data_IF_950024804347
#
_entry.id   IF_950024804347
#
_cell.length_a   1.000
_cell.length_b   1.000
_cell.length_c   1.000
_cell.angle_alpha   90.00
_cell.angle_beta   90.00
_cell.angle_gamma   90.00
#
_symmetry.space_group_name_H-M   'P 1'
#
loop_
_entity.id
_entity.type
_entity.pdbx_description
1 polymer ?
#
# COMPACT_ATOMS: atom_id res chain seq x y z
N UNK A 1 -7.72 14.80 23.33
CA UNK A 1 -7.18 15.51 21.98
C UNK A 1 -5.95 15.17 21.90
N UNK A 2 -5.18 15.15 22.24
CA UNK A 2 -3.81 15.15 22.31
C UNK A 2 -3.20 13.60 22.09
N UNK A 3 -4.09 12.75 22.77
CA UNK A 3 -3.51 11.27 21.99
C UNK A 3 -4.39 10.75 21.19
N UNK A 4 -5.60 11.18 20.81
CA UNK A 4 -5.98 10.87 19.37
C UNK A 4 -5.31 12.07 18.03
N UNK A 5 -4.86 13.13 18.70
CA UNK A 5 -4.10 13.74 17.31
C UNK A 5 -3.07 13.23 17.17
N UNK A 6 -2.45 12.53 17.72
CA UNK A 6 -1.13 11.83 17.88
C UNK A 6 -1.25 10.21 17.39
N UNK A 7 -2.36 9.60 17.63
CA UNK A 7 -2.91 8.23 17.29
C UNK A 7 -2.83 8.57 15.36
N UNK A 8 -3.64 10.01 15.47
CA UNK A 8 -3.03 9.95 14.16
C UNK A 8 -2.57 9.85 13.25
N UNK A 9 -1.35 10.93 13.73
CA UNK A 9 -0.33 10.99 12.87
C UNK A 9 0.36 10.17 12.57
N UNK A 10 0.51 9.09 13.70
CA UNK A 10 1.03 7.88 13.84
C UNK A 10 0.80 6.70 13.04
N UNK A 11 -0.93 6.25 12.88
CA UNK A 11 -1.51 5.86 11.74
C UNK A 11 -1.36 6.38 9.95
N UNK A 12 -0.99 7.86 10.44
CA UNK A 12 -0.41 7.95 8.94
C UNK A 12 1.13 7.67 8.73
N UNK A 13 1.93 7.69 9.27
CA UNK A 13 3.32 7.64 9.53
C UNK A 13 3.60 5.83 8.84
N UNK A 14 2.53 5.01 9.71
CA UNK A 14 2.49 3.97 9.53
C UNK A 14 2.20 3.03 8.17
N UNK A 15 0.96 3.97 7.93
CA UNK A 15 0.96 3.85 6.10
C UNK A 15 1.71 3.91 5.54
N UNK A 16 2.55 5.26 5.41
CA UNK A 16 3.37 5.41 4.24
C UNK A 16 4.70 4.28 4.51
N UNK A 17 4.76 3.95 5.78
CA UNK A 17 5.06 2.60 5.95
C UNK A 17 5.29 1.57 5.13
N UNK A 18 3.71 1.23 5.18
CA UNK A 18 3.27 0.01 4.75
C UNK A 18 3.37 0.30 2.87
N UNK A 19 2.80 1.80 2.58
CA UNK A 19 3.07 1.53 1.20
C UNK A 19 4.70 1.85 0.50
N UNK A 20 5.63 2.34 0.95
CA UNK A 20 6.88 1.58 1.00
C UNK A 20 7.01 0.42 0.74
N UNK A 21 6.63 -0.75 1.75
CA UNK A 21 6.89 -2.40 1.36
C UNK A 21 6.44 -2.49 0.61
N UNK A 22 5.29 -2.56 0.51
CA UNK A 22 4.19 -2.49 -1.05
C UNK A 22 5.26 -2.18 -2.54
N UNK A 23 6.10 -0.83 -2.27
CA UNK A 23 6.43 -0.89 -3.60
C UNK A 23 7.75 -1.94 -3.77
N UNK A 24 8.71 -1.63 -2.39
CA UNK A 24 10.09 -2.67 -2.02
C UNK A 24 9.33 -4.03 -2.91
N UNK A 25 8.14 -4.24 -2.60
CA UNK A 25 7.65 -6.29 -2.60
C UNK A 25 7.26 -6.18 -4.28
N UNK A 26 7.18 -4.70 -4.73
CA UNK A 26 6.81 -4.53 -6.54
C UNK A 26 8.06 -5.19 -7.08
N UNK A 27 9.23 -4.55 -6.49
CA UNK A 27 10.05 -4.63 -7.30
C UNK A 27 11.08 -5.61 -6.79
N UNK A 28 11.04 -6.00 -5.77
CA UNK A 28 10.85 -7.61 -5.82
C UNK A 28 10.77 -8.49 -6.75
N UNK A 29 9.45 -8.79 -6.78
CA UNK A 29 8.69 -9.24 -7.82
C UNK A 29 8.77 -9.08 -9.82
N UNK A 30 9.84 -7.95 -9.53
CA UNK A 30 10.16 -7.68 -10.97
C UNK A 30 11.60 -8.53 -11.10
N UNK A 31 12.15 -8.51 -10.37
CA UNK A 31 13.78 -9.10 -10.42
C UNK A 31 13.61 -10.28 -10.13
N UNK A 32 12.32 -11.14 -9.69
CA UNK A 32 12.44 -12.88 -9.28
C UNK A 32 12.41 -12.78 -10.95
N UNK A 33 13.17 -13.69 -11.61
CA UNK A 33 12.99 -14.16 -12.96
C UNK A 33 11.57 -15.51 -12.55
N UNK A 34 10.93 -15.69 -13.78
CA UNK A 34 10.18 -16.34 -13.65
C UNK A 34 8.78 -16.27 -12.65
N UNK A 35 9.01 -15.74 -11.79
CA UNK A 35 7.98 -15.31 -10.44
C UNK A 35 6.66 -14.79 -10.94
N UNK A 36 7.15 -14.07 -11.94
CA UNK A 36 5.63 -12.86 -12.30
C UNK A 36 5.54 -13.30 -13.39
N UNK A 37 4.16 -13.89 -14.38
CA UNK A 37 4.45 -14.64 -15.32
C UNK A 37 3.11 -13.56 -15.93
N UNK A 38 2.35 -13.70 -17.57
CA UNK A 38 1.60 -12.72 -17.97
C UNK A 38 0.46 -12.94 -17.23
N UNK A 39 0.07 -12.06 -16.35
CA UNK A 39 -1.33 -12.16 -15.61
C UNK A 39 -1.25 -11.81 -14.09
N UNK A 40 -0.41 -12.22 -13.50
CA UNK A 40 0.24 -12.46 -12.16
C UNK A 40 0.00 -11.49 -11.83
N UNK A 41 0.99 -10.10 -12.08
CA UNK A 41 0.92 -8.53 -11.59
C UNK A 41 -1.06 -7.94 -11.48
N UNK A 42 -1.72 -8.44 -12.35
CA UNK A 42 -3.39 -8.22 -12.04
C UNK A 42 -3.57 -8.97 -10.91
N UNK A 43 -3.41 -10.23 -10.78
CA UNK A 43 -3.92 -10.95 -9.82
C UNK A 43 -3.05 -10.51 -8.36
N UNK A 44 -1.89 -9.89 -8.38
CA UNK A 44 -1.13 -9.71 -6.96
C UNK A 44 -1.52 -8.47 -6.48
N UNK A 45 -2.05 -7.51 -7.91
CA UNK A 45 -3.06 -6.44 -7.90
C UNK A 45 -4.17 -6.43 -7.04
N UNK A 46 -4.95 -7.39 -7.56
CA UNK A 46 -6.38 -7.94 -6.89
C UNK A 46 -6.20 -8.40 -5.48
N UNK A 47 -5.18 -8.68 -5.22
CA UNK A 47 -4.92 -9.39 -3.77
C UNK A 47 -4.40 -8.50 -2.62
N UNK A 48 -3.38 -7.07 -3.24
CA UNK A 48 -3.49 -6.37 -2.15
C UNK A 48 -4.88 -4.65 -2.44
N UNK A 49 -5.59 -5.19 -3.61
CA UNK A 49 -7.02 -4.15 -3.00
C UNK A 49 -7.70 -4.68 -2.14
N UNK A 50 -7.75 -6.14 -2.23
CA UNK A 50 -8.43 -6.90 -0.93
C UNK A 50 -7.88 -6.88 0.34
N UNK A 51 -6.48 -6.58 0.94
CA UNK A 51 -6.05 -6.28 2.18
C UNK A 51 -5.87 -4.70 2.61
N UNK A 52 -6.17 -3.71 1.47
CA UNK A 52 -6.50 -2.54 1.58
C UNK A 52 -7.52 -2.02 3.00
N UNK A 53 -6.87 -1.41 3.59
CA UNK A 53 -8.26 -0.76 5.30
C UNK A 53 -9.61 -0.28 4.74
N UNK A 54 -9.83 0.09 3.49
CA UNK A 54 -10.91 0.29 2.87
C UNK A 54 -11.83 -0.83 2.54
N UNK A 55 -11.55 -1.55 2.10
CA UNK A 55 -12.06 -2.82 1.72
C UNK A 55 -12.69 -3.50 2.84
N UNK A 56 -11.12 -3.82 4.09
CA UNK A 56 -11.08 -4.50 5.38
C UNK A 56 -12.97 -3.97 5.90
N UNK A 57 -12.53 -2.60 6.17
CA UNK A 57 -13.77 -2.12 7.16
C UNK A 57 -15.27 -2.21 6.50
N UNK A 58 -15.42 -2.01 4.96
CA UNK A 58 -16.37 -2.59 4.19
C UNK A 58 -17.12 -4.00 4.81
N UNK A 59 -15.82 -4.79 4.58
CA UNK A 59 -16.17 -5.90 4.84
C UNK A 59 -16.63 -6.38 5.95
N UNK A 60 -16.63 -5.64 7.31
CA UNK A 60 -16.51 -5.47 9.04
C UNK A 60 -18.55 -5.16 8.73
N UNK A 61 -18.61 -4.21 7.66
CA UNK A 61 -19.82 -3.54 7.12
C UNK A 61 -19.78 -2.57 8.40
N UNK A 62 -18.95 -1.61 7.84
CA UNK A 62 -18.47 -0.62 8.46
C UNK A 62 -18.13 0.41 7.38
N UNK A 63 -18.81 1.86 7.54
CA UNK A 63 -17.87 2.76 6.61
C UNK A 63 -16.14 3.43 6.63
N UNK A 64 -15.46 2.95 5.73
CA UNK A 64 -14.21 3.20 5.73
C UNK A 64 -13.96 4.89 6.36
N UNK A 65 -13.20 4.89 7.29
CA UNK A 65 -12.82 5.90 8.02
C UNK A 65 -11.37 6.33 8.00
N UNK A 66 -10.59 7.09 7.08
CA UNK A 66 -9.59 7.04 6.71
C UNK A 66 -8.45 7.49 7.73
N UNK A 67 -8.66 7.80 8.81
CA UNK A 67 -8.00 8.41 10.11
C UNK A 67 -8.20 7.31 11.12
N UNK A 68 -8.18 5.89 10.97
CA UNK A 68 -8.08 4.78 11.70
C UNK A 68 -6.96 3.95 10.37
N UNK A 69 -7.21 4.09 8.95
CA UNK A 69 -6.37 3.32 8.63
C UNK A 69 -4.53 3.27 9.07
N UNK A 70 -3.49 1.95 9.36
CA UNK A 70 -2.68 1.69 9.15
C UNK A 70 -1.81 1.07 8.25
N UNK A 71 -2.57 0.37 7.10
CA UNK A 71 -2.25 -0.39 6.33
C UNK A 71 -2.18 0.71 4.60
N UNK A 72 -3.50 1.63 4.34
CA UNK A 72 -3.31 2.13 3.52
C UNK A 72 -4.93 1.76 2.52
N UNK A 73 -5.11 2.23 1.90
CA UNK A 73 -6.43 1.91 0.74
C UNK A 73 -6.28 1.22 -0.23
N UNK A 74 -7.01 0.46 -0.68
CA UNK A 74 -6.70 -0.79 -1.83
C UNK A 74 -5.87 -0.12 -2.85
N UNK A 75 -6.61 0.94 -3.31
CA UNK A 75 -5.58 1.62 -4.77
C UNK A 75 -4.72 2.33 -4.23
N UNK A 76 -4.22 2.97 -3.00
CA UNK A 76 -2.79 3.27 -2.74
C UNK A 76 -2.24 1.55 -2.85
N UNK A 77 -2.64 0.85 -1.84
CA UNK A 77 -1.53 -0.20 -2.37
C UNK A 77 -1.29 -1.29 -3.35
N UNK A 78 -2.28 -0.64 -4.07
CA UNK A 78 -2.06 -1.26 -5.28
C UNK A 78 -0.85 -0.60 -6.13
N UNK A 79 -1.20 1.08 -6.26
CA UNK A 79 -0.68 1.85 -7.05
C UNK A 79 0.92 1.71 -6.67
N UNK A 80 0.92 1.61 -5.57
CA UNK A 80 2.72 1.51 -4.98
C UNK A 80 3.39 -0.16 -5.19
N UNK A 81 2.23 -0.79 -5.08
CA UNK A 81 3.03 -2.28 -5.90
C UNK A 81 3.31 -1.92 -7.02
N UNK A 82 2.31 -1.84 -8.06
CA UNK A 82 2.64 -1.58 -9.37
C UNK A 82 3.99 -0.68 -9.67
N UNK A 83 3.69 0.17 -8.96
CA UNK A 83 5.30 1.62 -9.28
C UNK A 83 6.27 0.57 -8.94
N UNK A 84 6.78 0.05 -8.17
CA UNK A 84 7.80 -0.53 -7.60
C UNK A 84 7.79 -1.80 -8.69
N UNK A 85 6.86 -2.11 -8.96
CA UNK A 85 6.65 -3.63 -10.03
C UNK A 85 7.61 -3.05 -11.24
N UNK A 86 7.11 -1.69 -11.80
CA UNK A 86 7.18 -1.39 -12.86
C UNK A 86 8.65 -0.64 -13.20
N UNK A 87 8.91 -0.08 -12.17
CA UNK A 87 10.32 0.76 -12.04
C UNK A 87 10.91 0.42 -11.90
N UNK A 88 11.00 -0.94 -10.92
CA UNK A 88 12.05 -1.46 -10.30
C UNK A 88 13.08 -0.84 -9.69
N UNK A 89 12.98 0.82 -9.46
CA UNK A 89 14.03 1.77 -8.53
C UNK A 89 13.26 1.92 -7.14
N UNK A 90 14.26 1.66 -6.41
CA UNK A 90 14.05 1.78 -4.86
C UNK A 90 13.85 3.21 -4.48
N UNK A 91 14.71 4.05 -5.41
CA UNK A 91 14.24 5.67 -5.32
C UNK A 91 12.65 6.25 -5.30
N UNK A 92 12.07 5.14 -5.95
CA UNK A 92 10.63 5.73 -6.67
C UNK A 92 9.80 5.34 -5.46
N UNK A 93 10.09 4.59 -4.33
CA UNK A 93 9.68 4.03 -3.20
C UNK A 93 9.68 5.11 -2.00
N UNK A 94 9.94 5.74 -2.19
CA UNK A 94 10.38 7.22 -1.12
C UNK A 94 8.72 7.45 -0.63
N UNK A 95 7.81 6.89 0.21
CA UNK A 95 6.22 7.38 0.27
C UNK A 95 6.91 8.14 1.45
N UNK A 96 7.81 8.85 2.19
CA UNK A 96 7.73 9.63 3.02
C UNK A 96 7.80 11.00 2.71
N UNK A 97 8.48 10.82 1.55
CA UNK A 97 8.86 12.17 0.86
C UNK A 97 7.42 12.51 -0.36
N UNK A 98 6.49 11.72 -0.03
CA UNK A 98 5.88 12.07 -1.50
C UNK A 98 4.22 12.89 -0.85
N UNK A 99 4.24 13.86 -1.94
CA UNK A 99 3.26 15.01 -1.51
C UNK A 99 1.59 14.04 -1.31
N UNK A 100 1.76 12.72 -2.26
CA UNK A 100 0.04 12.55 -2.23
C UNK A 100 0.65 10.94 -2.83
N UNK A 101 -0.03 10.10 -1.82
CA UNK A 101 0.01 8.60 -2.47
C UNK A 101 -1.00 8.12 -2.53
#
# INVERSE_FOLDING_TARGET
ARQQASKVEANALTVRLELMADCLSGIWATNVQGLMEKGDLQEALNAARKIGDDHLQRQAGRVPQPHTFTHGTSEQRARWFARGYESGDVGQCDTFAAARL
#
